data_IF_376400744342
#
_entry.id   IF_376400744342
#
_cell.length_a   1.000
_cell.length_b   1.000
_cell.length_c   1.000
_cell.angle_alpha   90.00
_cell.angle_beta   90.00
_cell.angle_gamma   90.00
#
_symmetry.space_group_name_H-M   'P 1'
#
loop_
_entity.id
_entity.type
_entity.pdbx_description
1 polymer ?
#
# COMPACT_ATOMS: atom_id res chain seq x y z
N UNK A 1 63.12 21.15 -32.59
CA UNK A 1 61.85 21.13 -34.12
C UNK A 1 60.76 20.70 -33.58
N UNK A 2 60.10 22.04 -33.33
CA UNK A 2 58.88 22.21 -34.18
C UNK A 2 57.82 21.11 -33.98
N UNK A 3 56.53 21.93 -33.25
CA UNK A 3 56.00 22.42 -33.75
C UNK A 3 54.65 21.86 -34.15
N UNK A 4 53.38 22.03 -33.40
CA UNK A 4 52.03 22.85 -33.61
C UNK A 4 50.90 22.31 -32.81
N UNK A 5 50.54 22.56 -32.03
CA UNK A 5 49.13 23.95 -32.32
C UNK A 5 48.02 23.43 -33.04
N UNK A 6 46.80 23.00 -32.42
CA UNK A 6 45.44 23.80 -33.00
C UNK A 6 44.56 23.18 -32.29
N UNK A 7 43.72 23.78 -31.07
CA UNK A 7 42.78 24.96 -31.20
C UNK A 7 41.60 24.65 -31.45
N UNK A 8 40.33 24.55 -31.56
CA UNK A 8 39.41 24.87 -31.67
C UNK A 8 37.92 24.05 -32.02
N UNK A 9 37.09 24.26 -31.97
CA UNK A 9 36.03 24.78 -32.10
C UNK A 9 35.01 24.11 -31.62
N UNK A 10 33.81 24.63 -30.77
CA UNK A 10 32.77 25.80 -30.87
C UNK A 10 31.85 24.91 -31.98
N UNK A 11 30.73 24.47 -31.39
CA UNK A 11 29.53 24.71 -32.29
C UNK A 11 28.50 24.15 -31.59
N UNK A 12 27.75 25.01 -30.79
CA UNK A 12 26.14 24.88 -30.30
C UNK A 12 25.94 24.67 -31.54
N UNK A 13 24.69 23.80 -31.67
CA UNK A 13 23.47 23.75 -32.32
C UNK A 13 22.55 23.02 -31.65
N UNK A 14 21.69 24.08 -31.20
CA UNK A 14 19.98 23.87 -30.66
C UNK A 14 19.20 23.50 -32.33
N UNK A 15 18.98 22.60 -31.68
CA UNK A 15 17.95 21.75 -32.37
C UNK A 15 16.54 21.81 -31.76
N UNK A 16 15.55 22.36 -31.34
CA UNK A 16 14.27 23.03 -30.92
C UNK A 16 13.53 21.92 -32.06
N UNK A 17 12.73 20.65 -31.65
CA UNK A 17 11.87 20.17 -32.25
C UNK A 17 10.82 20.28 -31.68
N UNK A 18 10.44 21.52 -32.38
CA UNK A 18 8.74 21.50 -31.41
C UNK A 18 7.92 20.82 -32.47
N UNK A 19 7.11 19.61 -31.58
CA UNK A 19 6.04 19.03 -31.92
C UNK A 19 4.83 19.53 -31.67
N UNK A 20 5.04 19.95 -33.28
CA UNK A 20 2.71 20.67 -32.76
C UNK A 20 1.92 19.29 -32.07
N UNK A 21 1.65 19.71 -31.24
CA UNK A 21 0.17 18.80 -30.55
C UNK A 21 -0.81 19.38 -31.03
N UNK A 22 -1.34 18.26 -32.16
CA UNK A 22 -2.69 18.38 -32.54
C UNK A 22 -3.49 18.39 -31.57
N UNK A 23 -4.45 19.56 -31.51
CA UNK A 23 -5.57 19.61 -30.53
C UNK A 23 -6.68 18.44 -31.06
N UNK A 24 -6.90 17.09 -30.08
CA UNK A 24 -7.76 16.07 -30.04
C UNK A 24 -8.99 16.80 -28.62
N UNK A 25 -9.51 17.59 -28.68
CA UNK A 25 -10.45 17.58 -27.99
C UNK A 25 -11.45 16.53 -27.04
N UNK A 26 -10.91 15.68 -26.35
CA UNK A 26 -11.87 15.60 -24.99
C UNK A 26 -11.61 15.39 -23.92
N UNK A 27 -12.21 16.07 -23.23
CA UNK A 27 -12.40 17.00 -21.78
C UNK A 27 -12.46 15.49 -20.84
N UNK A 28 -12.02 14.73 -20.78
CA UNK A 28 -11.38 13.74 -19.47
C UNK A 28 -11.35 14.54 -18.75
N UNK A 29 -12.25 14.67 -17.47
CA UNK A 29 -11.95 15.32 -16.52
C UNK A 29 -11.10 14.29 -15.56
N UNK A 30 -9.84 15.07 -15.63
CA UNK A 30 -9.06 14.37 -15.13
C UNK A 30 -8.89 14.92 -13.64
N UNK A 31 -9.61 14.58 -12.35
CA UNK A 31 -9.57 14.33 -11.52
C UNK A 31 -8.19 14.45 -10.49
N UNK A 32 -7.53 15.41 -10.59
CA UNK A 32 -6.10 15.16 -10.08
C UNK A 32 -6.69 14.80 -8.15
N UNK A 33 -6.52 13.93 -8.01
CA UNK A 33 -6.24 13.82 -6.36
C UNK A 33 -5.07 13.89 -6.11
N UNK A 34 -4.61 14.59 -4.99
CA UNK A 34 -3.48 14.83 -4.15
C UNK A 34 -3.41 13.37 -4.25
N UNK A 35 -1.16 13.37 -4.75
CA UNK A 35 -0.75 11.80 -5.04
C UNK A 35 -0.14 11.83 -3.11
N UNK A 36 -1.04 11.25 -2.64
CA UNK A 36 -0.64 11.15 -1.36
C UNK A 36 0.20 9.59 -1.04
N UNK A 37 1.34 10.06 -0.62
CA UNK A 37 2.41 8.78 -1.31
C UNK A 37 2.54 8.38 0.08
N UNK A 38 1.97 7.06 -0.04
CA UNK A 38 1.42 5.87 1.03
C UNK A 38 2.75 5.13 1.41
N UNK A 39 3.33 4.82 2.36
CA UNK A 39 4.30 3.59 2.68
C UNK A 39 3.56 1.98 1.92
N UNK A 40 4.79 1.88 1.38
CA UNK A 40 4.18 -0.44 1.00
C UNK A 40 4.21 -0.98 1.54
N UNK A 41 3.25 -1.97 2.05
CA UNK A 41 2.90 -2.62 2.78
C UNK A 41 4.13 -3.49 3.79
N UNK A 42 5.40 -3.34 2.65
CA UNK A 42 6.63 -4.00 3.36
C UNK A 42 7.13 -2.93 4.57
N UNK A 43 7.33 -1.57 4.09
CA UNK A 43 7.58 -0.49 4.72
C UNK A 43 6.81 -0.45 6.31
N UNK A 44 5.51 -0.09 6.18
CA UNK A 44 4.78 -0.21 7.11
C UNK A 44 4.97 -1.40 8.06
N UNK A 45 4.68 -2.65 7.70
CA UNK A 45 5.20 -3.74 8.38
C UNK A 45 6.77 -3.75 8.82
N UNK A 46 7.51 -3.61 8.77
CA UNK A 46 8.79 -3.07 9.71
C UNK A 46 8.80 -1.89 10.28
N UNK A 47 8.19 -0.91 10.05
CA UNK A 47 8.46 0.31 11.17
C UNK A 47 7.55 0.04 12.26
N UNK A 48 6.19 -0.49 12.33
CA UNK A 48 5.27 -0.81 13.19
C UNK A 48 4.98 -2.44 13.50
N UNK A 49 4.50 -2.84 12.73
CA UNK A 49 3.67 -4.55 12.83
C UNK A 49 4.72 -5.57 13.35
N UNK A 50 6.50 -5.15 13.11
CA UNK A 50 7.33 -6.53 13.23
C UNK A 50 7.32 -6.51 14.66
N UNK A 51 7.10 -5.77 15.26
CA UNK A 51 7.47 -5.10 16.87
C UNK A 51 6.87 -6.68 17.60
N UNK A 52 5.48 -6.33 17.36
CA UNK A 52 4.77 -7.80 17.96
C UNK A 52 4.78 -9.10 17.25
N UNK A 53 4.65 -8.73 15.49
CA UNK A 53 4.11 -9.88 14.47
C UNK A 53 5.93 -11.06 14.15
N UNK A 54 7.00 -10.01 14.06
CA UNK A 54 8.16 -11.13 13.69
C UNK A 54 8.38 -12.08 14.70
N UNK A 55 7.62 -11.80 16.03
CA UNK A 55 8.20 -13.13 16.46
C UNK A 55 7.32 -13.79 17.66
N UNK A 56 5.96 -13.23 17.35
CA UNK A 56 4.62 -13.55 17.80
C UNK A 56 3.94 -13.27 19.46
N UNK A 57 5.22 -12.44 19.78
CA UNK A 57 4.59 -11.76 21.42
C UNK A 57 3.09 -11.44 21.33
N UNK A 58 2.85 -11.23 22.29
CA UNK A 58 1.36 -10.87 22.63
C UNK A 58 -0.13 -11.87 21.68
N UNK A 59 0.95 -12.81 21.63
CA UNK A 59 -0.25 -13.65 20.54
C UNK A 59 -0.73 -13.57 19.24
N UNK A 60 0.30 -12.60 19.13
CA UNK A 60 0.49 -11.90 17.66
C UNK A 60 0.63 -13.06 16.52
N UNK A 61 0.12 -13.18 15.55
CA UNK A 61 0.07 -14.46 14.40
C UNK A 61 1.30 -13.87 13.49
N UNK A 62 2.45 -14.70 13.78
CA UNK A 62 3.50 -14.38 13.40
C UNK A 62 3.75 -14.11 11.67
N UNK A 63 4.57 -13.55 11.70
CA UNK A 63 5.26 -13.05 9.97
C UNK A 63 5.51 -14.46 9.64
N UNK A 64 4.73 -14.90 8.55
CA UNK A 64 4.88 -16.20 7.52
C UNK A 64 4.53 -17.78 7.98
N UNK A 65 4.24 -17.75 9.43
CA UNK A 65 3.59 -18.74 10.31
C UNK A 65 2.29 -19.19 9.36
N UNK A 66 1.81 -19.65 8.00
CA UNK A 66 0.66 -20.24 7.41
C UNK A 66 -0.53 -20.70 8.62
N UNK A 67 0.22 -21.74 9.52
CA UNK A 67 -0.83 -21.62 10.48
C UNK A 67 -1.54 -21.09 11.94
N UNK A 68 -0.50 -20.51 11.70
CA UNK A 68 -0.86 -18.92 12.88
C UNK A 68 -2.26 -18.26 11.88
N UNK A 69 -2.21 -17.95 10.45
CA UNK A 69 -2.17 -16.99 9.78
C UNK A 69 -4.14 -17.42 8.95
N UNK A 70 -4.11 -19.29 8.89
CA UNK A 70 -4.60 -19.97 8.53
C UNK A 70 -6.29 -19.68 8.56
N UNK A 71 -6.90 -19.52 10.02
CA UNK A 71 -8.38 -18.86 10.20
C UNK A 71 -8.57 -17.38 9.44
N UNK A 72 -7.46 -16.73 10.62
CA UNK A 72 -7.77 -15.01 10.04
C UNK A 72 -7.87 -14.72 8.44
N UNK A 73 -7.19 -15.73 7.36
CA UNK A 73 -7.30 -15.63 6.00
C UNK A 73 -8.90 -16.06 5.74
N UNK A 74 -8.88 -17.23 5.88
CA UNK A 74 -10.47 -17.33 5.52
C UNK A 74 -11.70 -16.44 6.53
N UNK A 75 -11.36 -15.50 7.10
CA UNK A 75 -12.52 -14.30 7.53
C UNK A 75 -12.34 -13.26 6.49
N UNK A 76 -10.92 -13.16 5.65
CA UNK A 76 -10.90 -12.35 4.37
C UNK A 76 -10.51 -10.98 4.77
N UNK A 77 -9.94 -10.81 3.58
CA UNK A 77 -8.69 -9.52 3.78
C UNK A 77 -9.69 -8.15 4.18
N UNK A 78 -10.87 -7.46 3.86
CA UNK A 78 -11.78 -6.66 4.58
C UNK A 78 -11.78 -6.57 6.09
N UNK A 79 -12.13 -7.96 6.42
CA UNK A 79 -12.42 -7.86 7.98
C UNK A 79 -10.83 -8.12 8.47
N UNK A 80 -9.92 -8.30 8.25
CA UNK A 80 -8.70 -8.01 8.94
C UNK A 80 -8.01 -6.85 8.90
N UNK A 81 -8.44 -5.79 7.60
CA UNK A 81 -7.78 -4.91 7.63
C UNK A 81 -8.92 -3.78 8.81
N UNK A 82 -9.81 -4.13 8.96
CA UNK A 82 -11.29 -3.22 9.55
C UNK A 82 -10.74 -3.38 11.18
N UNK A 83 -10.65 -4.83 11.45
CA UNK A 83 -9.84 -5.11 12.44
C UNK A 83 -8.44 -5.23 13.09
N UNK A 84 -7.15 -4.75 12.11
CA UNK A 84 -6.34 -3.94 12.67
C UNK A 84 -6.09 -2.06 12.74
N UNK A 85 -7.17 -1.86 12.36
CA UNK A 85 -7.73 -0.62 12.04
C UNK A 85 -8.13 -0.06 13.62
N UNK A 86 -9.43 -0.80 14.03
CA UNK A 86 -10.03 -0.82 14.83
C UNK A 86 -9.06 -1.14 16.40
N UNK A 87 -8.26 -2.06 16.64
CA UNK A 87 -7.51 -3.49 17.06
C UNK A 87 -8.30 -4.04 17.82
N UNK A 88 -7.50 -5.22 17.41
CA UNK A 88 -8.32 -6.76 18.40
C UNK A 88 -7.89 -7.71 19.23
N UNK A 89 -8.36 -7.92 20.30
CA UNK A 89 -7.23 -8.76 21.46
C UNK A 89 -6.72 -7.84 21.90
N UNK A 90 -4.87 -8.54 21.49
CA UNK A 90 -4.49 -7.90 22.58
C UNK A 90 -3.09 -7.00 21.33
N UNK A 91 -3.85 -6.80 20.17
CA UNK A 91 -3.54 -5.52 19.29
C UNK A 91 -4.30 -4.42 19.23
N UNK A 92 -3.30 -3.10 19.46
CA UNK A 92 -4.04 -2.14 19.76
C UNK A 92 -4.23 -1.69 18.29
N UNK A 93 -5.25 -0.48 18.37
CA UNK A 93 -5.75 0.48 17.16
C UNK A 93 -4.22 0.72 16.44
N UNK A 94 -4.03 0.05 14.76
CA UNK A 94 -3.11 0.21 13.85
C UNK A 94 -1.64 -0.19 14.53
N UNK A 95 -1.49 -0.87 15.06
CA UNK A 95 -0.85 -1.89 15.49
C UNK A 95 -0.09 -0.80 16.92
N UNK A 96 -0.32 0.11 16.91
CA UNK A 96 0.05 1.51 18.10
C UNK A 96 0.49 2.68 17.44
N UNK A 97 0.80 2.51 16.14
CA UNK A 97 0.78 3.97 15.26
C UNK A 97 -0.47 4.33 14.46
N UNK A 98 -1.07 5.21 15.25
CA UNK A 98 -2.17 6.22 14.96
C UNK A 98 -2.12 7.10 13.92
N UNK A 99 -0.95 7.04 13.33
CA UNK A 99 -0.44 7.87 11.81
C UNK A 99 -0.65 7.04 10.59
N UNK A 100 -0.79 5.57 10.88
CA UNK A 100 -0.76 4.99 9.77
C UNK A 100 -2.18 5.49 9.18
N UNK A 101 -2.22 5.60 7.70
CA UNK A 101 -3.50 5.72 6.75
C UNK A 101 -3.96 4.16 6.56
N UNK A 102 -4.98 4.32 6.06
CA UNK A 102 -5.60 3.20 5.54
C UNK A 102 -5.55 2.47 4.96
N UNK A 103 -4.80 3.13 3.99
CA UNK A 103 -4.38 2.21 2.37
C UNK A 103 -2.87 1.53 3.37
N UNK A 104 -1.87 2.50 4.18
CA UNK A 104 -1.23 1.76 4.54
C UNK A 104 -1.37 0.55 5.79
N UNK A 105 -2.74 0.63 6.29
CA UNK A 105 -3.04 -0.56 7.22
C UNK A 105 -3.43 -1.67 6.14
N UNK A 106 -3.97 -1.65 5.10
CA UNK A 106 -4.38 -2.55 4.24
C UNK A 106 -3.26 -3.09 3.21
N UNK A 107 -1.91 -2.22 3.04
CA UNK A 107 -1.01 -3.07 2.57
C UNK A 107 -0.25 -3.91 3.36
N UNK A 108 -0.10 -2.91 4.65
CA UNK A 108 0.90 -3.95 5.82
C UNK A 108 0.10 -5.01 6.24
N UNK A 109 -2.08 -5.71 6.10
CA UNK A 109 -2.02 -6.97 6.13
C UNK A 109 -1.93 -7.57 5.19
N UNK A 110 -2.28 -6.90 3.49
CA UNK A 110 -1.45 -7.66 2.78
C UNK A 110 -0.72 -8.48 2.74
N UNK A 111 0.61 -7.23 2.91
CA UNK A 111 2.02 -8.02 2.38
C UNK A 111 1.87 -9.05 3.96
N UNK A 112 1.67 -9.00 5.22
CA UNK A 112 1.80 -10.55 6.24
C UNK A 112 0.90 -11.26 5.80
N UNK A 113 -0.80 -11.28 5.37
CA UNK A 113 -0.96 -12.49 4.73
C UNK A 113 -0.72 -13.42 3.75
N UNK A 114 -0.15 -12.50 2.74
CA UNK A 114 0.61 -13.12 1.86
C UNK A 114 1.70 -13.78 1.93
N UNK A 115 2.22 -13.23 2.82
CA UNK A 115 4.18 -14.48 3.39
C UNK A 115 3.36 -15.70 4.16
N UNK A 116 2.41 -15.41 4.39
CA UNK A 116 1.46 -16.69 5.61
C UNK A 116 0.75 -17.77 4.37
N UNK A 117 0.52 -17.26 2.88
CA UNK A 117 -0.13 -17.96 2.34
C UNK A 117 -1.57 -17.57 1.51
N UNK A 118 -1.80 -16.60 1.59
CA UNK A 118 -2.90 -15.36 1.03
C UNK A 118 -2.54 -15.05 -0.08
N UNK A 119 -3.41 -14.57 -0.99
CA UNK A 119 -3.52 -14.17 -2.16
C UNK A 119 -4.61 -12.79 -2.37
N UNK A 120 -4.06 -11.90 -1.64
CA UNK A 120 -4.56 -10.58 -1.15
C UNK A 120 -4.44 -9.72 -2.49
N UNK A 121 -4.52 -8.87 -2.87
CA UNK A 121 -4.47 -7.65 -3.50
C UNK A 121 -4.14 -6.12 -2.86
N UNK A 122 -2.87 -5.60 -3.01
CA UNK A 122 -2.72 -4.78 -2.27
C UNK A 122 -3.75 -3.61 -3.09
N UNK A 123 -4.67 -2.72 -2.46
CA UNK A 123 -5.19 -1.41 -3.08
C UNK A 123 -4.56 -0.50 -3.41
N UNK A 124 -4.61 0.29 -4.75
CA UNK A 124 -4.05 1.29 -5.00
C UNK A 124 -4.68 2.41 -5.14
N UNK A 125 -5.95 2.39 -4.61
CA UNK A 125 -6.44 4.11 -4.23
C UNK A 125 -7.15 4.20 -2.98
N UNK A 126 -7.37 5.25 -2.63
CA UNK A 126 -8.67 5.44 -0.77
C UNK A 126 -9.25 4.61 -1.42
N UNK A 127 -10.55 5.20 -2.65
CA UNK A 127 -11.33 4.65 -3.07
C UNK A 127 -11.51 3.05 -2.58
N UNK A 128 -10.48 2.13 -3.08
CA UNK A 128 -10.37 0.66 -2.86
C UNK A 128 -10.64 0.64 -1.35
N UNK A 129 -9.55 1.20 -0.81
CA UNK A 129 -9.76 0.94 0.97
C UNK A 129 -11.08 1.28 1.18
N UNK A 130 -12.57 2.20 1.07
CA UNK A 130 -13.09 2.84 1.38
C UNK A 130 -14.03 1.68 1.44
N UNK A 131 -13.97 1.00 0.09
CA UNK A 131 -14.84 0.21 -0.76
C UNK A 131 -14.74 -1.43 0.38
N UNK A 132 -13.75 -1.37 0.35
CA UNK A 132 -13.16 -2.63 1.45
C UNK A 132 -13.72 -3.14 2.53
N UNK A 133 -13.51 -1.72 3.90
CA UNK A 133 -13.67 -1.38 4.24
C UNK A 133 -15.23 -1.29 5.14
N UNK A 134 -16.31 -0.77 4.12
CA UNK A 134 -17.62 -0.47 3.56
C UNK A 134 -18.50 -1.87 3.81
N UNK A 135 -17.20 -2.99 2.98
CA UNK A 135 -18.06 -4.08 2.86
C UNK A 135 -17.58 -5.03 3.76
N UNK A 136 -16.56 -4.95 4.92
CA UNK A 136 -16.53 -5.65 5.59
C UNK A 136 -17.30 -5.33 7.24
N UNK A 137 -17.79 -4.13 7.36
CA UNK A 137 -18.46 -3.57 7.93
C UNK A 137 -19.91 -4.54 7.87
N UNK A 138 -20.15 -4.60 6.61
CA UNK A 138 -21.55 -4.99 6.43
C UNK A 138 -21.80 -6.53 6.90
N UNK A 139 -19.87 -7.22 6.50
CA UNK A 139 -20.38 -9.04 6.84
C UNK A 139 -20.13 -8.88 7.91
N UNK A 140 -19.18 -7.87 9.18
CA UNK A 140 -19.50 -8.41 10.47
C UNK A 140 -21.01 -8.19 10.87
N UNK A 141 -21.95 -7.26 10.81
CA UNK A 141 -22.73 -6.82 11.05
C UNK A 141 -23.92 -8.26 10.61
N UNK A 142 -23.61 -8.87 9.37
CA UNK A 142 -23.97 -9.84 8.97
C UNK A 142 -24.00 -11.25 9.77
N UNK A 143 -23.17 -11.18 10.09
CA UNK A 143 -22.93 -12.71 11.15
C UNK A 143 -23.28 -12.25 12.64
N UNK A 144 -23.23 -10.98 12.73
CA UNK A 144 -23.53 -10.84 14.35
C UNK A 144 -25.24 -10.80 14.77
N UNK A 145 -25.89 -10.64 13.45
CA UNK A 145 -27.64 -10.96 13.25
C UNK A 145 -27.64 -12.52 13.17
N UNK A 146 -26.59 -13.15 12.44
CA UNK A 146 -27.04 -14.93 12.51
C UNK A 146 -26.75 -15.46 13.85
N UNK A 147 -26.29 -14.62 14.96
CA UNK A 147 -26.14 -15.64 16.33
C UNK A 147 -27.00 -14.76 17.62
#
# INVERSE_FOLDING_TARGET
>A
MLVGCNSQNKSEQNSEVVLEVSQSSALDKVTTEPVVNHRSGEAAYQQVCAVCHATGVNEAPKFGDAAAWAELIEEGYGILVYESIKGEGMMPPRGGDLTLSDMEMARAVAYMANAAGANFIEPTSDREVTALLEQAEKDIEAHEKQH
#
